data_IF_582719734107
#
_entry.id   IF_582719734107
#
_cell.length_a   1.000
_cell.length_b   1.000
_cell.length_c   1.000
_cell.angle_alpha   90.00
_cell.angle_beta   90.00
_cell.angle_gamma   90.00
#
_symmetry.space_group_name_H-M   'P 1'
#
loop_
_entity.id
_entity.type
_entity.pdbx_description
1 polymer ?
#
# COMPACT_ATOMS: atom_id res chain seq x y z
N UNK A 1 2.66 11.85 -8.57
CA UNK A 1 3.03 11.59 -7.27
C UNK A 1 2.35 11.39 -6.46
N UNK A 2 2.43 10.22 -5.63
CA UNK A 2 1.12 10.59 -4.38
C UNK A 2 2.78 10.51 -3.14
N UNK A 3 2.48 11.51 -2.37
CA UNK A 3 3.66 11.91 -1.48
C UNK A 3 2.58 11.30 0.23
N UNK A 4 2.82 10.79 0.69
CA UNK A 4 2.29 9.81 1.53
C UNK A 4 2.85 10.38 3.20
N UNK A 5 1.98 10.06 4.59
CA UNK A 5 3.38 10.32 5.62
C UNK A 5 4.20 9.42 5.48
N UNK A 6 4.32 8.86 4.96
CA UNK A 6 5.90 7.65 5.33
C UNK A 6 6.46 7.55 3.99
N UNK A 7 5.83 6.93 2.89
CA UNK A 7 6.27 7.08 1.98
C UNK A 7 5.60 8.13 0.72
N UNK A 8 6.62 8.44 -0.23
CA UNK A 8 6.54 8.66 -1.20
C UNK A 8 6.65 7.76 -2.64
N UNK A 9 5.68 7.88 -3.12
CA UNK A 9 5.26 6.88 -4.58
C UNK A 9 5.45 7.56 -6.00
N UNK A 10 5.79 7.33 -6.81
CA UNK A 10 6.23 7.96 -7.81
C UNK A 10 5.93 6.63 -9.24
N UNK A 11 5.10 7.05 -10.03
CA UNK A 11 5.00 6.51 -11.31
C UNK A 11 5.70 7.14 -12.10
N UNK A 12 6.19 6.31 -13.30
CA UNK A 12 7.33 7.30 -14.52
C UNK A 12 6.94 6.22 -15.44
N UNK A 13 6.01 7.33 -16.58
CA UNK A 13 6.21 6.62 -17.93
C UNK A 13 7.22 7.24 -18.73
N UNK A 14 8.00 5.62 -19.09
CA UNK A 14 8.80 5.66 -20.19
C UNK A 14 8.67 5.81 -21.70
N UNK A 15 8.67 6.46 -22.44
CA UNK A 15 8.19 6.38 -24.36
C UNK A 15 9.20 5.81 -24.34
N UNK A 16 8.68 4.37 -25.28
CA UNK A 16 9.49 3.49 -26.15
C UNK A 16 9.10 3.53 -27.96
N UNK A 17 8.46 4.49 -28.44
CA UNK A 17 8.35 4.87 -29.34
C UNK A 17 8.79 6.59 -30.04
N UNK A 18 9.75 6.75 -28.99
CA UNK A 18 10.29 7.83 -29.24
C UNK A 18 11.22 8.04 -30.99
N UNK A 19 10.72 9.13 -31.59
CA UNK A 19 11.24 8.90 -33.30
C UNK A 19 12.59 9.78 -33.62
N UNK A 20 13.41 9.44 -34.30
CA UNK A 20 14.74 10.16 -34.24
C UNK A 20 14.63 11.79 -34.04
N UNK A 21 13.68 12.22 -34.65
CA UNK A 21 13.62 13.49 -34.76
C UNK A 21 12.75 14.23 -33.42
N UNK A 22 11.91 13.88 -32.56
CA UNK A 22 11.86 13.43 -31.03
C UNK A 22 13.20 13.80 -30.59
N UNK A 23 13.57 12.96 -30.75
CA UNK A 23 15.43 12.69 -29.97
C UNK A 23 15.83 13.97 -30.23
N UNK A 24 16.38 14.59 -31.14
CA UNK A 24 16.59 15.73 -31.82
C UNK A 24 16.24 16.99 -30.85
N UNK A 25 15.06 17.06 -30.70
CA UNK A 25 14.56 17.83 -30.17
C UNK A 25 14.16 17.67 -28.86
N UNK A 26 14.39 16.89 -28.57
CA UNK A 26 14.74 16.46 -26.96
C UNK A 26 15.84 17.50 -25.93
N UNK A 27 15.14 18.06 -25.22
CA UNK A 27 16.34 19.24 -24.62
C UNK A 27 17.37 17.82 -23.44
N UNK A 28 18.79 18.15 -23.48
CA UNK A 28 19.76 17.14 -22.99
C UNK A 28 19.46 16.93 -21.33
N UNK A 29 18.54 17.68 -20.85
CA UNK A 29 17.81 17.35 -19.11
C UNK A 29 17.02 16.74 -19.23
N UNK A 30 16.13 15.93 -20.51
CA UNK A 30 15.23 15.41 -20.48
C UNK A 30 15.74 13.98 -20.61
N UNK A 31 16.68 14.16 -21.27
CA UNK A 31 17.67 13.12 -21.73
C UNK A 31 18.26 12.32 -20.85
N UNK A 32 18.57 13.22 -20.30
CA UNK A 32 19.49 12.63 -18.57
C UNK A 32 18.83 12.54 -17.14
N UNK A 33 17.37 13.00 -17.54
CA UNK A 33 16.41 12.35 -16.34
C UNK A 33 16.22 10.96 -16.71
N UNK A 34 15.29 10.43 -18.10
CA UNK A 34 15.39 9.47 -19.02
C UNK A 34 16.11 8.10 -18.45
N UNK A 35 17.57 9.01 -19.03
CA UNK A 35 18.77 7.77 -18.69
C UNK A 35 18.71 7.38 -17.04
N UNK A 36 18.60 8.68 -16.41
CA UNK A 36 19.06 7.73 -14.73
C UNK A 36 18.17 7.50 -14.16
N UNK A 37 16.39 7.50 -14.58
CA UNK A 37 15.36 6.50 -14.00
C UNK A 37 15.78 5.36 -14.74
N UNK A 38 15.87 4.75 -15.80
CA UNK A 38 15.99 3.66 -16.54
C UNK A 38 17.02 2.99 -16.04
N UNK A 39 18.39 3.15 -16.40
CA UNK A 39 19.30 3.03 -16.17
C UNK A 39 19.88 2.74 -14.47
N UNK A 40 18.84 2.75 -13.61
CA UNK A 40 19.07 2.93 -12.35
C UNK A 40 18.13 1.68 -11.45
N UNK A 41 18.35 1.04 -10.93
CA UNK A 41 16.95 0.68 -10.05
C UNK A 41 17.10 0.85 -9.00
N UNK A 42 18.30 1.91 -8.01
CA UNK A 42 18.33 2.46 -6.63
C UNK A 42 18.60 3.78 -6.84
N UNK A 43 18.20 4.76 -6.17
CA UNK A 43 18.35 6.19 -6.42
C UNK A 43 18.95 7.05 -5.05
N UNK A 44 20.38 7.39 -5.12
CA UNK A 44 20.83 7.60 -3.92
C UNK A 44 20.95 6.66 -2.10
N UNK A 45 20.63 6.87 -1.41
CA UNK A 45 20.89 5.83 -0.56
C UNK A 45 19.04 5.15 -0.46
N UNK A 46 18.13 5.97 -0.43
CA UNK A 46 17.14 5.42 -0.21
C UNK A 46 15.88 5.07 -1.37
N UNK A 47 16.01 5.66 -2.31
CA UNK A 47 14.97 5.11 -3.42
C UNK A 47 15.51 4.13 -4.19
N UNK A 48 13.97 3.51 -4.04
CA UNK A 48 14.25 2.55 -4.75
C UNK A 48 13.13 2.13 -6.21
N UNK A 49 13.31 1.45 -7.05
CA UNK A 49 12.73 1.09 -8.51
C UNK A 49 12.51 -0.05 -8.29
N UNK A 50 10.57 -0.60 -7.96
CA UNK A 50 10.15 -1.79 -8.09
C UNK A 50 10.00 -2.44 -9.14
N UNK A 51 11.45 -2.56 -10.11
CA UNK A 51 11.23 -3.38 -11.38
C UNK A 51 10.30 -4.69 -11.66
N UNK A 52 10.21 -5.20 -10.64
CA UNK A 52 9.25 -6.39 -10.95
C UNK A 52 7.62 -5.52 -11.09
N UNK A 53 7.16 -4.52 -10.73
CA UNK A 53 6.09 -4.09 -11.43
C UNK A 53 5.70 -3.65 -12.50
N UNK A 54 6.75 -3.05 -13.20
CA UNK A 54 7.30 -2.58 -14.83
C UNK A 54 5.98 -3.18 -15.44
N UNK A 55 4.92 -2.20 -15.58
CA UNK A 55 3.66 -2.32 -17.22
C UNK A 55 4.58 -2.05 -18.29
N UNK A 56 4.97 -3.52 -19.36
CA UNK A 56 5.78 -3.38 -20.59
C UNK A 56 4.64 -2.82 -21.58
N UNK A 57 4.97 -1.95 -22.29
CA UNK A 57 4.50 -1.95 -23.52
C UNK A 57 3.16 -1.10 -23.57
N UNK A 58 2.54 -0.71 -22.44
CA UNK A 58 1.45 0.09 -22.37
C UNK A 58 1.31 1.07 -23.38
N UNK A 59 -0.04 1.54 -23.89
CA UNK A 59 -0.44 2.69 -24.21
C UNK A 59 -1.06 3.64 -23.48
N UNK A 60 -0.19 5.15 -23.56
CA UNK A 60 -0.69 6.23 -22.63
C UNK A 60 -0.73 7.20 -23.20
N UNK A 61 -1.69 7.57 -23.25
CA UNK A 61 -2.22 9.62 -24.01
C UNK A 61 -1.55 9.19 -25.22
N UNK A 62 -1.89 8.18 -25.97
CA UNK A 62 -1.95 7.83 -27.33
C UNK A 62 -0.24 7.58 -27.31
N UNK A 63 0.52 7.10 -26.51
CA UNK A 63 1.88 6.94 -26.49
C UNK A 63 2.16 5.35 -25.82
N UNK A 64 2.75 4.55 -26.61
CA UNK A 64 3.85 3.39 -26.00
C UNK A 64 4.66 3.65 -25.22
N UNK A 65 4.80 2.84 -24.41
CA UNK A 65 5.57 3.24 -22.92
C UNK A 65 5.79 1.84 -22.13
N UNK A 66 6.73 2.05 -21.37
CA UNK A 66 6.60 1.35 -19.91
C UNK A 66 6.37 2.09 -18.71
N UNK A 67 5.85 1.61 -17.93
CA UNK A 67 5.11 2.68 -16.34
C UNK A 67 6.19 2.09 -15.16
N UNK A 68 6.63 2.63 -14.73
CA UNK A 68 7.79 2.43 -13.88
C UNK A 68 7.30 2.91 -12.05
N UNK A 69 7.61 1.92 -11.39
CA UNK A 69 7.30 2.55 -10.09
C UNK A 69 8.32 2.74 -9.26
N UNK A 70 8.43 3.87 -8.38
CA UNK A 70 9.25 4.23 -7.77
C UNK A 70 9.13 4.48 -6.57
N UNK A 71 9.49 4.39 -5.38
CA UNK A 71 9.54 4.81 -3.96
C UNK A 71 10.80 5.11 -2.91
N UNK A 72 10.57 5.83 -2.13
CA UNK A 72 11.59 6.39 -0.89
C UNK A 72 10.78 7.39 -0.16
N UNK A 73 11.43 6.88 1.19
CA UNK A 73 10.70 7.89 2.62
C UNK A 73 10.65 8.81 2.16
N UNK A 74 9.49 9.53 2.87
CA UNK A 74 8.99 10.73 2.89
C UNK A 74 10.06 12.20 3.57
N UNK A 75 10.63 11.31 4.53
CA UNK A 75 11.90 12.54 5.22
C UNK A 75 12.81 12.59 4.77
N UNK A 76 13.17 11.54 3.02
CA UNK A 76 14.22 11.95 1.91
C UNK A 76 13.24 13.02 0.75
N UNK A 77 12.39 13.30 0.80
CA UNK A 77 11.85 14.54 0.37
C UNK A 77 12.80 15.56 -0.21
N UNK A 78 13.37 16.43 0.50
CA UNK A 78 14.14 17.55 0.76
C UNK A 78 15.33 17.03 -0.31
N UNK A 79 15.90 15.92 -0.06
CA UNK A 79 17.11 15.74 -1.08
C UNK A 79 16.52 14.85 -2.38
N UNK A 80 15.15 14.78 -2.52
CA UNK A 80 14.53 14.86 -4.04
C UNK A 80 14.46 16.05 -4.49
N UNK A 81 14.12 17.12 -3.61
CA UNK A 81 13.51 18.19 -4.31
C UNK A 81 14.83 18.86 -4.95
N UNK A 82 16.01 18.92 -4.18
CA UNK A 82 17.27 19.44 -4.70
C UNK A 82 18.29 18.53 -5.67
N UNK A 83 18.16 17.34 -5.40
CA UNK A 83 18.16 16.65 -6.89
C UNK A 83 17.51 17.37 -7.87
N UNK A 84 16.12 17.20 -8.01
CA UNK A 84 15.46 18.17 -8.75
C UNK A 84 15.91 19.63 -9.80
N UNK A 85 15.86 20.20 -8.57
CA UNK A 85 17.06 21.70 -8.70
C UNK A 85 18.29 21.62 -9.45
N UNK A 86 19.09 20.52 -9.41
CA UNK A 86 20.52 20.02 -9.50
C UNK A 86 20.39 19.90 -11.06
N UNK A 87 19.53 18.90 -11.40
CA UNK A 87 19.26 18.01 -12.92
C UNK A 87 18.51 19.27 -13.77
N UNK A 88 18.43 20.52 -13.36
CA UNK A 88 17.36 21.41 -14.27
C UNK A 88 16.61 20.99 -14.82
N UNK A 89 15.36 20.43 -13.74
CA UNK A 89 14.06 20.12 -14.08
C UNK A 89 13.33 21.68 -14.50
N UNK A 90 13.94 22.61 -13.84
CA UNK A 90 13.99 23.96 -14.18
C UNK A 90 13.80 24.14 -16.05
N UNK A 91 14.52 24.10 -16.78
CA UNK A 91 14.57 24.08 -17.92
C UNK A 91 13.29 23.76 -19.06
N UNK A 92 12.67 22.68 -18.05
CA UNK A 92 11.17 22.24 -18.95
C UNK A 92 10.05 22.84 -18.01
N UNK A 93 8.98 23.27 -19.13
CA UNK A 93 7.21 23.45 -18.48
C UNK A 93 6.93 22.21 -17.94
N UNK A 94 7.16 21.61 -16.63
CA UNK A 94 7.07 20.44 -15.74
C UNK A 94 6.00 20.38 -15.27
N UNK A 95 5.21 19.98 -15.62
CA UNK A 95 3.99 19.78 -14.81
C UNK A 95 3.76 18.71 -13.94
N UNK A 96 3.82 18.64 -12.68
CA UNK A 96 3.74 17.72 -11.56
C UNK A 96 2.14 17.59 -11.24
N UNK A 97 1.55 16.41 -11.06
CA UNK A 97 0.59 15.98 -10.62
C UNK A 97 0.96 15.39 -9.44
N UNK A 98 0.43 15.88 -7.91
CA UNK A 98 0.67 15.30 -6.75
C UNK A 98 -0.19 15.43 -6.01
N UNK A 99 -0.45 14.51 -5.29
CA UNK A 99 -1.52 13.63 -4.34
C UNK A 99 -1.19 13.64 -3.07
N UNK A 100 -1.79 13.37 -2.00
CA UNK A 100 -1.68 12.79 -0.57
C UNK A 100 -1.39 13.61 -0.37
N UNK A 101 -1.42 14.30 1.44
CA UNK A 101 -1.03 14.73 2.31
C UNK A 101 0.33 15.70 1.72
N UNK A 102 1.00 15.21 1.74
CA UNK A 102 2.44 15.41 1.34
C UNK A 102 2.53 16.77 0.36
N UNK A 103 1.39 16.61 -0.73
CA UNK A 103 1.44 17.50 -1.70
C UNK A 103 0.72 18.72 -1.28
N UNK A 104 0.11 19.19 -0.04
CA UNK A 104 -0.32 20.26 0.54
C UNK A 104 0.84 20.45 1.17
N UNK A 105 1.50 19.88 2.18
CA UNK A 105 2.91 20.18 3.46
C UNK A 105 4.26 20.36 2.34
N UNK A 106 4.13 20.14 1.23
CA UNK A 106 5.62 20.53 0.75
C UNK A 106 5.17 21.55 -0.55
N UNK A 107 4.27 22.20 -0.48
CA UNK A 107 3.96 22.79 -2.06
C UNK A 107 4.41 23.95 -1.98
N UNK A 108 5.16 25.14 -0.91
CA UNK A 108 5.98 25.86 -0.79
C UNK A 108 7.72 25.03 -1.31
N UNK A 109 7.95 23.85 -1.09
CA UNK A 109 9.18 23.31 -1.18
C UNK A 109 9.23 23.18 -2.77
N UNK A 110 8.09 22.88 -2.99
CA UNK A 110 8.09 22.32 -4.93
C UNK A 110 8.18 23.30 -5.64
N UNK A 111 7.38 24.98 -5.21
CA UNK A 111 7.59 25.64 -5.78
C UNK A 111 9.02 26.46 -5.94
N UNK A 112 10.04 26.31 -5.33
CA UNK A 112 11.22 26.53 -5.52
C UNK A 112 11.96 25.91 -6.79
N UNK A 113 11.36 25.15 -6.94
CA UNK A 113 11.77 24.45 -8.45
C UNK A 113 11.60 25.15 -9.62
N UNK A 114 12.32 25.92 -10.10
CA UNK A 114 11.81 27.07 -11.36
C UNK A 114 10.98 26.16 -12.42
N UNK A 115 9.79 27.21 -12.45
CA UNK A 115 8.97 26.31 -13.37
C UNK A 115 8.20 25.20 -13.35
N UNK A 116 8.44 24.90 -12.32
CA UNK A 116 7.90 23.94 -11.86
C UNK A 116 5.82 24.01 -11.61
N UNK A 117 4.70 23.87 -12.33
CA UNK A 117 3.46 23.35 -11.83
C UNK A 117 2.74 22.33 -11.53
N UNK A 118 2.89 22.84 -9.87
CA UNK A 118 2.40 21.67 -8.91
C UNK A 118 1.14 21.42 -8.89
N UNK A 119 0.39 20.42 -9.70
CA UNK A 119 -1.10 20.20 -9.69
C UNK A 119 -1.53 19.34 -8.36
N UNK A 120 -2.90 19.91 -7.25
CA UNK A 120 -2.40 18.89 -6.35
C UNK A 120 -3.87 18.35 -6.20
N UNK A 121 -3.91 17.31 -6.28
CA UNK A 121 -4.80 16.09 -7.05
C UNK A 121 -5.65 15.61 -5.27
N UNK A 122 -6.59 15.45 -5.39
CA UNK A 122 -6.97 14.35 -3.80
C UNK A 122 -6.74 12.78 -3.68
N UNK A 123 -6.54 12.49 -2.53
CA UNK A 123 -5.60 11.54 -1.95
C UNK A 123 -6.55 9.97 -2.67
N UNK A 124 -7.56 10.01 -2.33
CA UNK A 124 -8.87 9.23 -2.47
C UNK A 124 -9.42 9.15 -3.91
N UNK A 125 -9.49 10.01 -4.70
CA UNK A 125 -9.82 10.19 -5.94
C UNK A 125 -8.95 9.61 -6.66
N UNK A 126 -7.51 10.08 -6.26
CA UNK A 126 -6.31 9.23 -7.25
C UNK A 126 -6.04 7.32 -7.20
N UNK A 127 -6.28 7.54 -5.56
CA UNK A 127 -6.37 5.92 -5.50
C UNK A 127 -7.60 5.55 -6.23
N UNK A 128 -8.57 5.86 -6.30
CA UNK A 128 -9.78 5.56 -7.18
C UNK A 128 -9.56 4.64 -8.41
N UNK A 129 -8.80 5.94 -8.77
CA UNK A 129 -8.58 6.30 -10.32
C UNK A 129 -7.61 5.53 -10.84
N UNK A 130 -6.71 5.40 -10.06
CA UNK A 130 -5.17 4.48 -10.27
C UNK A 130 -5.94 2.99 -10.16
N UNK A 131 -6.53 2.90 -9.16
CA UNK A 131 -7.02 1.26 -8.77
C UNK A 131 -8.07 0.90 -10.00
N UNK A 132 -8.62 0.87 -10.73
CA UNK A 132 -9.41 0.77 -12.00
C UNK A 132 -8.32 1.00 -13.25
N UNK A 133 -7.98 1.71 -13.45
CA UNK A 133 -7.16 2.04 -13.87
C UNK A 133 -6.37 0.83 -14.50
N UNK A 134 -4.91 0.67 -13.63
CA UNK A 134 -4.32 -0.44 -13.03
C UNK A 134 -4.57 -2.13 -13.41
N UNK A 135 -5.77 -2.29 -12.97
CA UNK A 135 -7.03 -3.15 -13.22
C UNK A 135 -7.41 -3.79 -14.71
N UNK A 136 -7.70 -2.73 -15.08
CA UNK A 136 -8.53 -2.30 -16.81
C UNK A 136 -6.77 -2.80 -17.53
N UNK A 137 -6.05 -2.50 -17.22
CA UNK A 137 -4.88 -2.44 -18.31
C UNK A 137 -4.00 -3.86 -18.21
N UNK A 138 -4.41 -5.26 -17.17
CA UNK A 138 -3.85 -5.71 -16.43
C UNK A 138 -2.46 -6.27 -16.26
N UNK A 139 -2.05 -6.67 -15.44
CA UNK A 139 -0.17 -7.03 -15.28
C UNK A 139 0.18 -7.41 -16.13
N UNK A 140 0.70 -7.35 -17.55
CA UNK A 140 1.43 -7.65 -18.43
C UNK A 140 0.96 -9.17 -18.94
N UNK A 141 -0.58 -9.19 -19.22
CA UNK A 141 -1.29 -10.41 -19.29
C UNK A 141 -1.79 -10.64 -18.28
N UNK A 142 -1.58 -11.04 -17.12
CA UNK A 142 -1.98 -11.51 -16.16
C UNK A 142 -3.15 -10.25 -15.35
N UNK A 143 -3.87 -11.35 -14.22
CA UNK A 143 -4.72 -10.45 -13.43
C UNK A 143 -3.78 -9.79 -12.33
N UNK A 144 -4.38 -8.21 -12.06
CA UNK A 144 -3.78 -7.52 -11.14
C UNK A 144 -4.67 -7.90 -9.70
N UNK A 145 -5.66 -8.39 -9.94
CA UNK A 145 -5.80 -8.60 -8.72
C UNK A 145 -6.05 -10.33 -8.38
N UNK A 146 -6.05 -10.24 -6.68
CA UNK A 146 -5.87 -12.42 -6.56
C UNK A 146 -6.60 -11.97 -5.38
N UNK A 147 -6.73 -13.30 -4.83
CA UNK A 147 -6.93 -13.74 -3.59
C UNK A 147 -6.21 -15.06 -2.83
N UNK A 148 -6.93 -15.19 -1.60
CA UNK A 148 -5.61 -16.54 -1.54
C UNK A 148 -7.17 -17.84 -1.05
N UNK A 149 -7.00 -18.56 -1.67
CA UNK A 149 -8.49 -20.00 -2.21
C UNK A 149 -7.62 -20.38 -0.78
N UNK A 150 -8.92 -21.14 -0.26
CA UNK A 150 -8.81 -22.15 0.95
C UNK A 150 -7.90 -21.37 2.03
N UNK A 151 -8.18 -19.69 3.23
CA UNK A 151 -7.00 -19.22 3.40
C UNK A 151 -7.08 -19.70 4.60
N UNK A 152 -8.28 -20.58 5.21
CA UNK A 152 -8.97 -21.88 6.29
C UNK A 152 -7.60 -22.64 6.78
N UNK A 153 -7.36 -23.21 5.29
CA UNK A 153 -6.62 -24.45 5.22
C UNK A 153 -4.96 -24.38 4.93
N UNK A 154 -4.30 -24.03 5.79
CA UNK A 154 -2.64 -23.48 5.45
C UNK A 154 -1.51 -24.69 4.32
N UNK A 155 -1.92 -25.69 4.74
CA UNK A 155 -1.88 -26.58 3.50
C UNK A 155 -2.04 -26.29 2.22
N UNK A 156 -3.36 -25.87 1.71
CA UNK A 156 -4.07 -25.41 0.90
C UNK A 156 -4.14 -24.45 0.37
N UNK A 157 -3.64 -22.99 1.31
CA UNK A 157 -3.81 -21.56 0.83
C UNK A 157 -2.73 -21.33 -0.13
N UNK A 158 -3.83 -20.91 -0.87
CA UNK A 158 -2.77 -20.24 -2.75
C UNK A 158 -3.31 -19.27 -3.06
N UNK A 159 -2.65 -18.24 -3.32
CA UNK A 159 -2.76 -17.30 -4.44
C UNK A 159 -3.53 -17.50 -5.62
N UNK A 160 -4.07 -17.03 -6.13
CA UNK A 160 -5.50 -17.27 -7.20
C UNK A 160 -5.24 -15.84 -7.70
N UNK A 161 -5.88 -15.69 -9.04
CA UNK A 161 -5.94 -14.71 -9.59
C UNK A 161 -7.75 -14.50 -9.61
N UNK A 162 -8.03 -13.24 -9.38
CA UNK A 162 -9.83 -12.98 -9.27
C UNK A 162 -9.74 -11.68 -10.54
N UNK A 163 -10.92 -11.42 -11.15
CA UNK A 163 -11.46 -10.89 -12.13
C UNK A 163 -12.29 -9.75 -11.54
N UNK A 164 -11.48 -8.30 -11.98
CA UNK A 164 -12.75 -7.38 -11.30
C UNK A 164 -13.62 -6.25 -12.91
N UNK A 165 -13.57 -7.11 -13.51
CA UNK A 165 -14.37 -6.62 -14.79
C UNK A 165 -15.34 -5.78 -14.95
N UNK A 166 -16.27 -6.19 -13.80
CA UNK A 166 -17.07 -5.54 -12.92
C UNK A 166 -17.16 -5.51 -10.95
N UNK A 167 -16.15 -4.07 -11.35
CA UNK A 167 -15.71 -4.25 -9.63
C UNK A 167 -16.75 -3.25 -8.85
N UNK A 168 -18.23 -3.50 -9.58
CA UNK A 168 -18.91 -3.06 -8.01
C UNK A 168 -20.15 -3.49 -7.68
N UNK A 169 -20.50 -3.25 -6.12
CA UNK A 169 -19.49 -2.34 -5.14
C UNK A 169 -18.36 -2.79 -4.76
N UNK A 170 -17.25 -2.38 -4.45
CA UNK A 170 -16.33 -2.86 -3.81
C UNK A 170 -15.80 -1.83 -2.69
N UNK A 171 -15.23 -2.73 -1.75
CA UNK A 171 -14.98 -1.74 -0.31
C UNK A 171 -13.58 -1.96 -0.43
N UNK A 172 -13.00 -0.63 -0.73
CA UNK A 172 -11.69 -0.47 -0.36
C UNK A 172 -10.78 0.05 0.81
N UNK A 173 -9.91 -1.04 1.65
CA UNK A 173 -9.02 -0.90 2.61
C UNK A 173 -7.63 -0.38 2.38
N UNK A 174 -7.82 1.28 2.35
CA UNK A 174 -6.05 1.39 2.29
C UNK A 174 -5.11 1.64 3.42
N UNK A 175 -4.12 0.59 3.62
CA UNK A 175 -3.82 0.44 4.48
C UNK A 175 -2.39 1.36 4.49
N UNK A 176 -2.43 3.11 4.77
CA UNK A 176 -0.78 3.37 4.47
C UNK A 176 -0.42 3.73 6.19
N UNK A 177 -0.04 5.14 6.59
CA UNK A 177 0.43 5.45 7.68
C UNK A 177 -0.82 5.02 8.46
N UNK A 178 -1.84 5.09 8.53
CA UNK A 178 -3.04 5.23 8.67
C UNK A 178 -4.06 4.12 8.10
N UNK A 179 -5.56 4.21 8.34
CA UNK A 179 -6.22 3.31 7.21
C UNK A 179 -7.43 4.13 6.86
N UNK A 180 -7.88 4.26 5.76
CA UNK A 180 -8.90 5.02 4.77
C UNK A 180 -10.44 3.83 4.54
N UNK A 181 -11.14 3.67 4.71
CA UNK A 181 -12.00 2.75 4.29
C UNK A 181 -12.73 3.59 3.42
N UNK A 182 -13.15 3.19 1.96
CA UNK A 182 -14.29 3.38 1.26
C UNK A 182 -15.13 2.54 1.00
N UNK A 183 -15.77 2.64 0.30
CA UNK A 183 -17.27 2.00 -0.49
C UNK A 183 -17.27 2.72 -1.70
N UNK A 184 -16.96 1.59 -3.15
CA UNK A 184 -17.04 2.39 -4.16
C UNK A 184 -18.38 1.66 -5.20
N UNK A 185 -19.56 2.54 -5.10
CA UNK A 185 -20.26 2.22 -6.14
C UNK A 185 -20.74 2.43 -7.60
N UNK A 186 -19.71 3.24 -7.80
CA UNK A 186 -18.85 3.21 -9.54
C UNK A 186 -18.07 4.18 -9.63
N UNK A 187 -17.34 4.14 -10.67
CA UNK A 187 -16.06 5.06 -10.97
C UNK A 187 -16.26 6.53 -10.35
N UNK A 188 -17.75 7.07 -10.23
CA UNK A 188 -17.48 8.62 -9.57
C UNK A 188 -18.47 8.60 -9.02
N UNK A 189 -18.77 7.58 -8.22
CA UNK A 189 -19.95 7.74 -6.74
C UNK A 189 -18.82 6.06 -6.10
N UNK A 190 -18.32 7.01 -4.67
CA UNK A 190 -17.74 6.72 -3.53
C UNK A 190 -17.57 7.29 -2.53
N UNK A 191 -17.24 6.88 -1.42
CA UNK A 191 -17.60 7.54 -0.36
C UNK A 191 -16.39 6.92 0.59
N UNK A 192 -15.85 7.57 1.61
CA UNK A 192 -15.12 7.68 2.73
C UNK A 192 -15.86 7.15 3.83
N UNK A 193 -15.91 5.53 4.09
CA UNK A 193 -16.76 5.53 5.28
C UNK A 193 -16.52 5.52 6.56
N UNK A 194 -15.22 5.40 6.60
CA UNK A 194 -14.56 5.71 7.72
C UNK A 194 -12.92 5.40 7.90
N UNK A 195 -12.36 5.40 9.07
CA UNK A 195 -11.03 5.00 8.92
C UNK A 195 -10.24 4.34 10.52
N UNK A 196 -9.24 4.55 10.54
CA UNK A 196 -8.74 3.98 11.81
C UNK A 196 -7.53 4.72 11.66
N UNK A 197 -6.97 5.14 12.20
CA UNK A 197 -5.34 5.74 12.87
C UNK A 197 -4.48 4.51 12.82
N UNK A 198 -5.06 3.12 13.40
CA UNK A 198 -3.87 2.04 13.54
C UNK A 198 -3.51 1.06 12.42
N UNK A 199 -2.74 1.88 11.96
CA UNK A 199 -2.59 1.40 10.28
C UNK A 199 -1.04 0.78 10.24
N UNK A 200 -0.41 0.65 9.57
CA UNK A 200 1.05 0.36 9.24
C UNK A 200 2.49 1.60 9.91
N UNK A 201 2.12 2.37 9.97
CA UNK A 201 2.70 3.70 10.95
C UNK A 201 2.56 3.04 12.00
N UNK A 202 1.69 2.13 12.87
CA UNK A 202 1.31 2.14 14.21
C UNK A 202 2.33 0.74 14.41
N UNK A 203 1.96 0.03 13.23
CA UNK A 203 3.41 -1.03 13.64
C UNK A 203 4.62 -1.13 13.09
N UNK A 204 5.08 -0.14 12.23
CA UNK A 204 6.55 0.05 12.00
C UNK A 204 6.69 0.98 13.95
N UNK A 205 5.83 1.81 14.15
CA UNK A 205 6.54 2.70 15.31
C UNK A 205 6.63 2.21 16.07
N UNK A 206 5.60 0.97 17.02
CA UNK A 206 5.48 0.07 18.26
C UNK A 206 6.56 -0.72 17.81
N UNK A 207 6.75 -1.52 16.40
CA UNK A 207 8.31 -2.55 16.64
C UNK A 207 8.98 -1.83 16.99
N UNK A 208 9.36 -0.66 16.53
CA UNK A 208 10.82 0.47 16.39
C UNK A 208 10.86 0.58 18.14
N UNK A 209 9.84 0.56 18.68
CA UNK A 209 9.77 1.14 20.40
C UNK A 209 9.94 -0.46 20.90
N UNK A 210 9.65 -1.48 20.43
CA UNK A 210 9.34 -2.20 21.38
C UNK A 210 10.66 -3.16 21.30
N UNK A 211 11.31 -3.13 20.07
CA UNK A 211 12.44 -4.45 19.41
C UNK A 211 13.38 -3.43 18.61
N UNK A 212 13.49 -2.18 18.64
CA UNK A 212 14.86 -1.67 18.02
C UNK A 212 14.98 -1.73 16.87
N UNK A 213 13.78 -2.51 16.04
CA UNK A 213 14.24 -2.35 14.87
C UNK A 213 14.23 -1.22 13.79
N UNK A 214 15.09 -0.42 12.75
CA UNK A 214 15.47 0.15 11.75
C UNK A 214 14.52 0.55 10.85
N UNK A 215 14.19 -0.48 10.27
CA UNK A 215 12.97 -0.65 9.06
C UNK A 215 11.80 -1.46 9.26
N UNK A 216 11.12 -1.18 7.93
CA UNK A 216 9.82 -2.20 8.10
C UNK A 216 10.23 -3.51 7.50
N UNK A 217 11.31 -3.75 6.67
CA UNK A 217 11.56 -4.85 6.55
C UNK A 217 12.24 -5.96 7.31
N UNK A 218 12.84 -5.39 8.57
CA UNK A 218 13.54 -5.64 9.54
C UNK A 218 12.71 -6.46 10.64
N UNK A 219 11.09 -5.12 10.63
CA UNK A 219 10.07 -5.97 11.55
C UNK A 219 9.13 -7.10 10.97
N UNK A 220 9.54 -7.02 9.90
CA UNK A 220 8.41 -8.06 8.96
C UNK A 220 9.32 -9.80 9.28
N UNK A 221 10.53 -9.31 9.13
CA UNK A 221 11.56 -10.47 9.65
C UNK A 221 11.52 -10.94 10.77
N UNK A 222 11.41 -9.90 11.81
CA UNK A 222 11.02 -10.12 13.18
C UNK A 222 9.89 -10.81 13.57
N UNK A 223 9.11 -10.43 12.69
CA UNK A 223 7.56 -10.85 12.97
C UNK A 223 7.29 -12.46 12.22
N UNK A 224 8.50 -12.55 11.41
CA UNK A 224 8.26 -13.78 10.77
C UNK A 224 8.92 -14.94 11.83
N UNK A 225 9.78 -14.78 12.44
CA UNK A 225 10.53 -15.71 13.60
C UNK A 225 9.45 -15.77 15.15
N UNK A 226 8.69 -14.93 15.14
CA UNK A 226 8.13 -14.81 16.37
C UNK A 226 6.85 -15.28 16.78
N UNK A 227 6.16 -15.59 17.99
CA UNK A 227 5.20 -16.35 18.12
C UNK A 227 4.32 -15.39 19.01
N UNK A 228 3.31 -14.56 18.57
CA UNK A 228 2.21 -13.59 19.46
C UNK A 228 1.57 -14.01 20.49
N UNK A 229 1.21 -15.38 20.64
CA UNK A 229 0.96 -16.05 21.99
C UNK A 229 1.74 -16.14 23.34
N UNK A 230 2.85 -15.57 23.08
CA UNK A 230 3.27 -15.52 24.21
C UNK A 230 3.43 -13.65 24.44
N UNK A 231 2.51 -12.87 23.42
CA UNK A 231 2.66 -11.75 24.28
C UNK A 231 0.73 -11.46 24.47
N UNK A 232 0.35 -11.82 23.40
CA UNK A 232 -1.18 -11.83 23.71
C UNK A 232 -1.79 -12.79 24.62
N UNK A 233 -3.07 -12.31 25.29
CA UNK A 233 -4.05 -13.60 25.94
C UNK A 233 -5.13 -14.06 25.15
N UNK A 234 -5.08 -15.08 24.68
CA UNK A 234 -6.24 -15.77 24.43
C UNK A 234 -7.43 -16.71 25.28
N UNK A 235 -8.21 -16.71 24.45
CA UNK A 235 -9.49 -16.76 24.76
C UNK A 235 -9.38 -18.38 26.46
N UNK A 236 -8.61 -19.15 25.90
CA UNK A 236 -8.28 -20.59 26.60
C UNK A 236 -7.36 -19.87 27.49
N UNK A 237 -6.96 -19.10 27.94
CA UNK A 237 -5.90 -18.48 29.30
C UNK A 237 -6.87 -17.71 30.09
N UNK A 238 -8.44 -17.81 29.45
CA UNK A 238 -9.23 -16.72 30.68
C UNK A 238 -10.34 -18.00 30.86
N UNK A 239 -10.76 -19.07 29.95
CA UNK A 239 -11.82 -19.62 30.24
C UNK A 239 -11.58 -21.17 30.14
N UNK A 240 -9.97 -21.82 30.15
CA UNK A 240 -9.37 -22.75 29.85
C UNK A 240 -10.31 -24.00 28.81
N UNK A 241 -10.46 -23.04 27.77
CA UNK A 241 -11.12 -23.85 26.73
C UNK A 241 -11.54 -22.80 25.14
N UNK A 242 -12.64 -23.09 25.14
CA UNK A 242 -13.65 -22.38 23.96
C UNK A 242 -14.51 -21.41 24.92
N UNK A 243 -14.86 -20.64 24.62
CA UNK A 243 -15.90 -19.81 24.81
C UNK A 243 -16.90 -19.84 24.21
N UNK A 244 -18.18 -21.49 24.72
CA UNK A 244 -19.36 -22.13 23.52
C UNK A 244 -20.13 -21.49 23.52
N UNK A 245 -20.81 -20.28 24.29
CA UNK A 245 -21.97 -19.70 24.16
C UNK A 245 -22.44 -18.82 23.14
N UNK A 246 -20.81 -17.76 23.04
CA UNK A 246 -20.46 -17.06 21.36
C UNK A 246 -19.83 -17.16 20.50
N UNK A 247 -19.48 -19.18 20.51
CA UNK A 247 -18.08 -19.24 19.57
C UNK A 247 -17.41 -18.91 19.50
N UNK A 248 -16.73 -18.74 20.20
CA UNK A 248 -15.28 -17.55 20.45
C UNK A 248 -14.29 -18.90 20.83
N UNK A 249 -13.12 -19.60 19.69
CA UNK A 249 -12.45 -20.68 20.28
C UNK A 249 -11.51 -20.35 21.22
N UNK A 250 -10.63 -21.47 21.70
CA UNK A 250 -10.07 -20.91 22.90
C UNK A 250 -8.70 -20.19 22.00
N UNK A 251 -8.55 -20.82 21.21
CA UNK A 251 -7.28 -20.07 20.15
C UNK A 251 -7.52 -18.38 19.80
N UNK A 252 -8.31 -18.08 19.64
CA UNK A 252 -8.83 -16.63 19.16
C UNK A 252 -8.10 -15.23 20.79
N UNK A 253 -7.40 -14.69 20.38
CA UNK A 253 -7.12 -13.70 20.83
C UNK A 253 -8.08 -13.26 21.76
N UNK A 254 -7.79 -12.84 22.86
CA UNK A 254 -9.10 -11.98 24.23
C UNK A 254 -8.86 -10.91 24.35
N UNK A 255 -7.49 -10.24 24.50
CA UNK A 255 -6.80 -9.41 24.80
C UNK A 255 -5.38 -9.64 24.21
N UNK A 256 -4.73 -8.41 23.10
CA UNK A 256 -3.70 -8.17 22.71
C UNK A 256 -3.07 -7.44 23.50
N UNK A 257 -1.42 -8.25 23.65
CA UNK A 257 -0.73 -7.97 24.64
C UNK A 257 -0.65 -8.09 25.95
N UNK A 258 -1.72 -8.71 26.12
CA UNK A 258 -2.54 -8.79 27.58
C UNK A 258 -2.22 -9.59 28.50
N UNK A 259 -1.35 -10.29 28.27
CA UNK A 259 0.01 -11.14 28.80
C UNK A 259 1.08 -10.45 29.47
N UNK A 260 1.20 -9.41 28.99
CA UNK A 260 2.52 -8.85 29.13
C UNK A 260 2.11 -7.46 30.79
N UNK A 261 1.05 -7.63 31.79
CA UNK A 261 0.45 -6.90 32.82
C UNK A 261 1.88 -7.92 33.49
N UNK A 262 1.70 -9.15 33.15
CA UNK A 262 2.75 -10.17 34.45
C UNK A 262 4.27 -9.43 33.74
N UNK A 263 5.28 -9.56 34.78
CA UNK A 263 6.19 -8.97 34.80
C UNK A 263 7.22 -10.31 34.50
N UNK A 264 7.17 -11.76 34.69
CA UNK A 264 7.67 -12.84 34.35
C UNK A 264 7.74 -13.18 32.77
N UNK A 265 6.35 -12.53 32.58
CA UNK A 265 6.08 -12.91 31.02
C UNK A 265 6.87 -11.78 30.03
N UNK A 266 6.84 -10.69 30.44
CA UNK A 266 7.82 -9.51 30.12
C UNK A 266 9.27 -9.78 30.09
N UNK A 267 9.67 -10.50 30.90
CA UNK A 267 11.02 -10.73 31.00
C UNK A 267 11.18 -12.37 30.09
N UNK A 268 10.49 -13.43 29.78
CA UNK A 268 10.89 -14.22 29.23
C UNK A 268 10.47 -13.83 27.64
N UNK A 269 9.73 -12.86 27.10
CA UNK A 269 8.97 -12.47 25.26
C UNK A 269 10.43 -12.05 24.88
N UNK A 270 10.25 -12.82 23.22
CA UNK A 270 11.53 -12.55 22.68
C UNK A 270 10.87 -11.14 21.82
N UNK A 271 12.05 -10.65 20.94
CA UNK A 271 11.48 -9.74 20.48
C UNK A 271 10.85 -9.60 19.00
N UNK A 272 11.16 -10.82 18.50
CA UNK A 272 10.44 -11.60 17.41
C UNK A 272 8.61 -11.88 17.56
N UNK A 273 8.59 -11.96 19.29
CA UNK A 273 7.06 -12.54 19.62
C UNK A 273 6.33 -11.30 20.20
N UNK A 274 7.30 -10.29 20.13
CA UNK A 274 6.74 -8.54 20.48
C UNK A 274 6.19 -7.90 18.83
N UNK A 275 7.00 -8.11 17.68
CA UNK A 275 7.09 -7.83 16.46
C UNK A 275 6.07 -8.67 15.84
N UNK A 276 5.71 -10.15 16.15
CA UNK A 276 4.64 -10.71 15.64
C UNK A 276 3.43 -10.38 16.39
N UNK A 277 3.21 -9.95 17.83
CA UNK A 277 2.36 -9.62 18.39
C UNK A 277 1.34 -8.34 17.89
N UNK A 278 2.46 -7.46 17.51
CA UNK A 278 2.17 -6.02 17.35
C UNK A 278 1.51 -6.00 15.40
N UNK A 279 2.15 -6.75 14.75
CA UNK A 279 1.28 -7.21 13.21
C UNK A 279 0.38 -7.87 13.62
N UNK A 280 -0.12 -9.30 14.03
CA UNK A 280 -1.02 -9.75 14.43
C UNK A 280 -2.46 -8.53 14.72
N UNK A 281 -2.16 -7.94 16.08
CA UNK A 281 -2.87 -7.16 16.59
C UNK A 281 -3.57 -5.76 15.57
N UNK A 282 -2.34 -5.30 14.76
CA UNK A 282 -2.75 -4.18 13.62
C UNK A 282 -3.72 -4.68 12.66
N UNK A 283 -3.22 -5.80 11.62
CA UNK A 283 -3.89 -6.77 10.84
C UNK A 283 -5.19 -7.60 11.38
N UNK A 284 -5.34 -7.76 12.66
CA UNK A 284 -6.62 -8.55 13.09
C UNK A 284 -7.53 -7.18 13.03
N UNK A 285 -7.00 -5.67 13.74
CA UNK A 285 -8.13 -5.12 14.03
C UNK A 285 -8.37 -4.31 12.89
N UNK A 286 -7.44 -4.36 11.69
CA UNK A 286 -8.28 -3.86 10.28
C UNK A 286 -9.39 -4.57 10.45
N UNK A 287 -9.06 -5.73 9.93
CA UNK A 287 -10.26 -6.72 9.49
C UNK A 287 -11.23 -6.75 9.99
N UNK A 288 -11.37 -6.40 11.14
CA UNK A 288 -12.61 -6.37 12.46
C UNK A 288 -13.14 -5.49 11.79
N UNK A 289 -12.62 -4.16 11.32
CA UNK A 289 -13.34 -2.34 11.35
C UNK A 289 -13.75 -2.78 9.60
N UNK A 290 -13.47 -3.49 8.99
CA UNK A 290 -13.22 -3.77 7.71
C UNK A 290 -14.33 -4.84 7.12
N UNK A 291 -14.71 -6.17 8.25
CA UNK A 291 -15.68 -6.54 8.07
C UNK A 291 -17.14 -5.97 9.06
N UNK A 292 -17.18 -5.02 9.63
CA UNK A 292 -17.67 -4.17 10.29
C UNK A 292 -18.29 -3.42 9.16
N UNK A 293 -17.44 -2.74 8.35
CA UNK A 293 -17.42 -1.58 6.81
C UNK A 293 -18.32 -3.00 5.91
N UNK A 294 -17.82 -3.75 5.34
CA UNK A 294 -18.39 -4.73 4.63
C UNK A 294 -19.93 -4.70 4.71
N UNK A 295 -20.33 -5.37 6.17
CA UNK A 295 -21.43 -5.77 6.28
C UNK A 295 -22.39 -4.50 6.37
N UNK A 296 -21.77 -3.11 7.35
CA UNK A 296 -22.99 -2.47 7.19
C UNK A 296 -23.66 -1.88 5.63
N UNK A 297 -22.25 -1.60 4.76
CA UNK A 297 -22.74 -0.83 3.75
C UNK A 297 -23.10 -2.22 2.85
N UNK A 298 -23.46 -3.55 3.08
CA UNK A 298 -23.88 -4.61 2.03
C UNK A 298 -22.62 -5.15 1.19
N UNK A 299 -21.77 -4.84 1.31
CA UNK A 299 -20.26 -5.23 0.49
C UNK A 299 -19.57 -6.26 0.66
N UNK A 300 -19.50 -7.29 -0.25
CA UNK A 300 -18.96 -8.55 -0.16
C UNK A 300 -17.45 -9.01 -0.74
N UNK A 301 -17.09 -8.16 -1.23
CA UNK A 301 -15.59 -7.99 -2.00
C UNK A 301 -14.91 -6.55 -1.29
N UNK A 302 -13.95 -7.21 -0.54
CA UNK A 302 -13.32 -6.02 0.53
C UNK A 302 -11.93 -6.04 -0.08
N UNK A 303 -11.15 -5.40 -0.89
CA UNK A 303 -10.05 -5.09 -1.24
C UNK A 303 -9.04 -4.02 -0.70
N UNK A 304 -8.01 -5.19 -0.20
CA UNK A 304 -6.96 -4.38 0.49
C UNK A 304 -5.51 -3.96 -0.27
N UNK A 305 -5.40 -2.64 -0.10
CA UNK A 305 -4.49 -2.17 -0.81
C UNK A 305 -3.28 -1.06 0.18
N UNK A 306 -2.67 -0.27 -0.10
CA UNK A 306 -1.24 0.03 0.97
C UNK A 306 0.04 -0.39 0.96
N UNK A 307 1.19 0.17 1.55
CA UNK A 307 2.60 -0.45 1.46
C UNK A 307 2.37 -0.78 2.73
N UNK A 308 1.64 -1.23 3.67
CA UNK A 308 1.81 -1.93 4.58
C UNK A 308 1.75 -3.76 4.42
N UNK A 309 0.95 -4.01 3.08
CA UNK A 309 0.99 -5.16 2.57
C UNK A 309 2.32 -5.66 1.59
N UNK A 310 3.24 -4.76 1.31
CA UNK A 310 3.89 -4.94 0.27
C UNK A 310 5.25 -5.61 0.87
N UNK A 311 5.41 -6.85 0.41
CA UNK A 311 6.29 -8.27 0.75
C UNK A 311 5.85 -8.67 2.21
N UNK A 312 4.57 -8.68 2.62
CA UNK A 312 3.96 -8.71 3.98
C UNK A 312 2.67 -9.67 3.65
N UNK A 313 3.41 -10.73 2.82
CA UNK A 313 2.06 -12.03 2.81
C UNK A 313 1.91 -12.79 4.41
N UNK A 314 2.27 -12.42 5.22
CA UNK A 314 1.71 -13.09 6.28
C UNK A 314 0.35 -12.38 6.84
N UNK A 315 0.51 -10.84 6.44
CA UNK A 315 -0.51 -9.64 6.79
C UNK A 315 -1.73 -9.85 6.06
N UNK A 316 -1.51 -10.37 4.82
CA UNK A 316 -2.96 -10.72 3.54
C UNK A 316 -3.23 -12.29 4.03
N UNK A 317 -2.71 -13.40 4.66
CA UNK A 317 -3.18 -14.47 4.76
C UNK A 317 -4.14 -14.28 5.87
N UNK A 318 -3.07 -13.30 7.06
CA UNK A 318 -4.19 -13.28 7.91
C UNK A 318 -5.69 -12.63 8.09
N UNK A 319 -5.70 -11.52 7.12
CA UNK A 319 -6.79 -10.39 6.42
C UNK A 319 -7.33 -11.61 5.84
N UNK A 320 -7.17 -12.49 4.96
CA UNK A 320 -8.40 -13.73 4.48
C UNK A 320 -8.48 -14.28 5.24
N UNK A 321 -7.64 -14.93 5.93
CA UNK A 321 -7.97 -16.03 7.04
C UNK A 321 -9.53 -15.15 8.09
N UNK A 322 -9.57 -14.27 8.56
CA UNK A 322 -10.40 -13.31 9.46
C UNK A 322 -11.43 -12.90 8.52
N UNK A 323 -11.10 -12.54 7.19
CA UNK A 323 -12.61 -12.16 6.69
C UNK A 323 -13.42 -13.19 6.57
N UNK A 324 -12.93 -14.33 5.50
CA UNK A 324 -13.42 -15.85 5.50
C UNK A 324 -14.26 -16.41 6.83
N UNK A 325 -13.30 -16.72 7.66
CA UNK A 325 -13.50 -17.24 9.16
C UNK A 325 -14.73 -16.15 10.04
N UNK A 326 -14.56 -15.21 10.01
CA UNK A 326 -16.00 -14.24 11.00
C UNK A 326 -16.83 -14.31 10.47
N UNK A 327 -16.51 -14.37 8.73
CA UNK A 327 -18.04 -13.79 7.95
C UNK A 327 -18.68 -15.39 7.38
N UNK A 328 -17.92 -16.30 7.72
CA UNK A 328 -18.47 -17.39 7.21
C UNK A 328 -18.98 -17.66 5.61
N UNK A 329 -17.60 -17.16 5.40
CA UNK A 329 -17.43 -17.00 3.86
C UNK A 329 -18.31 -16.29 3.05
N UNK A 330 -18.75 -15.33 3.60
CA UNK A 330 -19.82 -14.49 2.71
C UNK A 330 -18.73 -13.36 2.20
N UNK A 331 -17.87 -13.14 3.27
CA UNK A 331 -17.08 -11.69 2.38
C UNK A 331 -15.49 -12.56 2.09
N UNK A 332 -15.13 -11.99 1.20
CA UNK A 332 -13.91 -12.19 0.05
C UNK A 332 -12.38 -11.03 0.27
N UNK A 333 -12.06 -11.25 0.61
CA UNK A 333 -10.41 -10.69 0.94
C UNK A 333 -9.61 -10.98 -0.11
N UNK A 334 -9.26 -9.14 -1.15
CA UNK A 334 -8.92 -9.02 -2.38
C UNK A 334 -7.75 -7.94 -2.19
N UNK A 335 -6.45 -8.51 -3.20
CA UNK A 335 -5.28 -8.06 -2.78
C UNK A 335 -5.00 -7.47 -4.46
N UNK A 336 -3.55 -6.59 -4.74
CA UNK A 336 -3.79 -6.01 -6.06
C UNK A 336 -2.11 -6.41 -5.85
N UNK A 337 -1.30 -6.37 -7.13
CA UNK A 337 -0.24 -6.40 -7.18
C UNK A 337 0.25 -5.44 -6.73
N UNK A 338 0.03 -4.48 -7.61
CA UNK A 338 0.54 -2.81 -7.23
C UNK A 338 -0.34 -1.52 -6.01
N UNK A 339 -0.06 -2.44 -4.99
CA UNK A 339 -1.12 -2.31 -3.81
C UNK A 339 -0.47 -0.68 -3.41
N UNK A 340 0.60 -0.43 -3.50
CA UNK A 340 1.26 0.90 -3.02
C UNK A 340 1.05 1.97 -3.97
N UNK A 341 0.96 1.88 -5.03
CA UNK A 341 1.17 2.80 -5.93
C UNK A 341 -0.29 3.67 -6.82
N UNK A 342 -1.26 3.08 -6.75
CA UNK A 342 -2.57 3.65 -7.27
C UNK A 342 -2.50 4.90 -7.12
N UNK A 343 -2.61 5.78 -6.02
CA UNK A 343 -2.54 7.50 -5.96
C UNK A 343 -1.36 7.98 -6.78
N UNK A 344 -0.66 7.67 -7.10
CA UNK A 344 0.60 8.53 -8.02
C UNK A 344 0.23 7.90 -9.60
N UNK A 345 -0.28 6.53 -9.79
CA UNK A 345 -1.07 6.17 -10.99
C UNK A 345 -2.04 7.34 -11.13
N UNK A 346 -3.16 7.54 -10.23
CA UNK A 346 -4.32 8.43 -10.43
C UNK A 346 -3.92 9.87 -11.05
N UNK A 347 -2.95 9.40 -9.89
CA UNK A 347 -2.06 11.82 -10.58
C UNK A 347 -1.75 11.95 -11.53
N UNK A 348 -0.70 10.44 -11.76
CA UNK A 348 -0.57 10.94 -13.71
C UNK A 348 -1.44 10.87 -14.29
N UNK A 349 -2.34 9.60 -14.03
CA UNK A 349 -4.01 10.36 -15.20
C UNK A 349 -4.36 11.31 -14.79
N UNK A 350 -4.32 12.35 -14.31
CA UNK A 350 -4.63 13.96 -14.42
C UNK A 350 -4.12 14.97 -15.23
N UNK A 351 -2.89 14.61 -15.41
CA UNK A 351 -2.40 15.08 -16.06
C UNK A 351 -2.46 16.21 -17.68
N UNK A 352 -3.34 15.07 -18.52
CA UNK A 352 -4.24 15.75 -19.81
C UNK A 352 -4.83 16.70 -19.12
N UNK A 353 -5.63 17.02 -18.12
CA UNK A 353 -6.40 18.19 -17.26
C UNK A 353 -5.78 19.55 -17.38
N UNK A 354 -4.68 19.68 -17.37
CA UNK A 354 -3.42 20.65 -17.55
C UNK A 354 -2.84 20.92 -18.66
N UNK A 355 -2.74 20.18 -19.45
CA UNK A 355 -1.74 19.64 -20.21
C UNK A 355 -2.19 20.75 -21.39
#
# INVERSE_FOLDING_TARGET
MDIGGTLVKLSYFEPIDITAEEEQEEVESLKSIRKYLTSNVAYGSTGIRDVHLELKDLTLFGRRGNLHFIRFPTQDLPTFIQMGRNKNFSTLHTVLCATGGGAYKFEEDFRTIGNLHLHKLDELDCLVKGLLYIDSVSFNGQAECYYFANASEPERCQKMPFNLDDPYPLLVVNIGSGVSILAVHSKDNYKRVTGTSLGGGTFLGLCCLLTGCESFEEALEMAAKGDSTQADKLVRDIYGGDYERFGLPGWAVASSFGNMIYKEKRESVSKEDLARATLVTITNNIGSVARMCAVNEKINRVVFVGNFLRVNTLSMKLLAYALDYWSKGQLKALFLEHEGYFGAVGALLGLPNFS
#
